data_IF_520775026621
#
_entry.id   IF_520775026621
#
_cell.length_a   1.000
_cell.length_b   1.000
_cell.length_c   1.000
_cell.angle_alpha   90.00
_cell.angle_beta   90.00
_cell.angle_gamma   90.00
#
_symmetry.space_group_name_H-M   'P 1'
#
loop_
_entity.id
_entity.type
_entity.pdbx_description
1 polymer ?
#
# COMPACT_ATOMS: atom_id res chain seq x y z
N UNK A 1 -21.27 29.39 -15.53
CA UNK A 1 -21.37 27.31 -15.34
C UNK A 1 -20.56 27.13 -14.47
N UNK A 2 -20.74 26.55 -13.19
CA UNK A 2 -19.79 26.38 -11.90
C UNK A 2 -18.55 24.72 -12.87
N UNK A 3 -17.53 25.15 -12.62
CA UNK A 3 -15.80 24.56 -12.88
C UNK A 3 -16.57 23.27 -13.01
N UNK A 4 -16.11 21.73 -14.06
CA UNK A 4 -16.18 20.32 -13.51
C UNK A 4 -15.69 20.32 -12.56
N UNK A 5 -15.72 19.14 -12.03
CA UNK A 5 -14.92 18.83 -10.53
C UNK A 5 -13.88 17.79 -11.30
N UNK A 6 -12.16 18.20 -10.47
CA UNK A 6 -11.55 17.82 -10.99
C UNK A 6 -11.47 15.92 -10.71
N UNK A 7 -10.69 15.29 -11.53
CA UNK A 7 -10.42 13.73 -11.78
C UNK A 7 -10.67 13.61 -9.70
N UNK A 8 -11.13 12.40 -9.37
CA UNK A 8 -10.94 11.78 -8.10
C UNK A 8 -9.66 10.88 -7.80
N UNK A 9 -8.86 10.44 -7.33
CA UNK A 9 -7.79 9.70 -6.81
C UNK A 9 -8.24 8.73 -5.85
N UNK A 10 -8.61 7.40 -5.75
CA UNK A 10 -9.19 6.69 -4.40
C UNK A 10 -7.66 5.89 -3.91
N UNK A 11 -7.00 6.40 -3.34
CA UNK A 11 -5.67 5.26 -2.77
C UNK A 11 -5.83 4.10 -1.41
N UNK A 12 -5.96 2.93 -2.02
CA UNK A 12 -6.54 2.03 -1.25
C UNK A 12 -5.62 1.48 0.38
N UNK A 13 -5.83 0.91 1.21
CA UNK A 13 -5.29 0.68 1.89
C UNK A 13 -4.19 -0.68 2.13
N UNK A 14 -3.52 -0.81 2.73
CA UNK A 14 -2.50 -1.79 3.11
C UNK A 14 -3.31 -3.30 2.50
N UNK A 15 -2.96 -4.13 2.07
CA UNK A 15 -3.78 -5.64 1.16
C UNK A 15 -4.85 -5.45 0.44
N UNK A 16 -5.09 -4.34 0.46
CA UNK A 16 -6.12 -3.85 -0.54
C UNK A 16 -6.56 -4.42 -1.65
N UNK A 17 -5.35 -4.40 -2.45
CA UNK A 17 -4.99 -4.46 -3.94
C UNK A 17 -4.40 -5.96 -4.04
N UNK A 18 -5.09 -6.35 -4.69
CA UNK A 18 -5.02 -7.64 -5.55
C UNK A 18 -3.40 -7.60 -6.31
N UNK A 19 -2.74 -8.79 -5.98
CA UNK A 19 -1.32 -8.88 -6.46
C UNK A 19 -1.46 -10.14 -7.37
N UNK A 20 -1.19 -10.02 -9.18
CA UNK A 20 -0.50 -11.09 -9.72
C UNK A 20 0.52 -11.18 -10.33
N UNK A 21 1.05 -12.16 -10.38
CA UNK A 21 2.45 -12.76 -11.29
C UNK A 21 2.12 -12.77 -13.02
N UNK A 22 2.69 -12.13 -13.40
CA UNK A 22 2.92 -11.54 -15.33
C UNK A 22 3.58 -12.63 -16.02
N UNK A 23 4.66 -13.14 -15.27
CA UNK A 23 5.38 -14.18 -16.30
C UNK A 23 4.53 -15.05 -16.87
N UNK A 24 3.49 -15.87 -16.03
CA UNK A 24 2.86 -16.90 -16.87
C UNK A 24 1.82 -16.15 -17.74
N UNK A 25 1.78 -17.55 -19.31
CA UNK A 25 1.03 -16.92 -19.82
C UNK A 25 -0.37 -16.22 -19.67
N UNK A 26 -0.60 -16.95 -18.66
CA UNK A 26 -2.27 -16.30 -18.05
C UNK A 26 -1.59 -15.60 -16.56
N UNK A 27 -2.43 -14.66 -16.31
CA UNK A 27 -1.48 -13.98 -15.00
C UNK A 27 -1.90 -14.50 -14.05
N UNK A 28 -1.32 -15.35 -13.18
CA UNK A 28 -1.77 -15.69 -11.65
C UNK A 28 -1.85 -14.77 -10.98
N UNK A 29 -2.92 -14.96 -10.11
CA UNK A 29 -3.60 -14.36 -9.02
C UNK A 29 -2.52 -14.96 -7.69
N UNK A 30 -1.90 -14.12 -7.39
CA UNK A 30 -1.27 -14.76 -5.67
C UNK A 30 -1.94 -14.02 -4.60
N UNK A 31 -2.42 -12.93 -4.67
CA UNK A 31 -3.24 -11.97 -3.68
C UNK A 31 -4.24 -11.67 -3.84
N UNK A 32 -5.59 -11.58 -3.36
CA UNK A 32 -6.75 -11.05 -3.12
C UNK A 32 -7.56 -11.32 -1.94
N UNK A 33 -7.59 -9.88 -1.19
CA UNK A 33 -8.07 -10.06 0.31
C UNK A 33 -9.05 -11.26 0.97
N UNK A 34 -10.28 -11.84 0.08
CA UNK A 34 -10.81 -12.59 0.48
C UNK A 34 -10.85 -14.16 -0.46
N UNK A 35 -10.47 -14.13 -1.61
CA UNK A 35 -9.94 -15.41 -2.44
C UNK A 35 -8.98 -16.04 -2.12
N UNK A 36 -7.85 -15.63 -2.56
CA UNK A 36 -6.48 -16.14 -2.24
C UNK A 36 -5.21 -15.73 -1.69
N UNK A 37 -4.65 -16.28 -0.72
CA UNK A 37 -4.43 -15.46 0.02
C UNK A 37 -2.65 -16.55 0.08
N UNK A 38 -1.20 -16.61 -1.56
CA UNK A 38 -0.45 -17.65 -1.27
C UNK A 38 0.34 -16.27 -0.13
N UNK A 39 0.55 -16.88 1.07
CA UNK A 39 1.65 -16.15 2.08
C UNK A 39 3.21 -16.34 1.31
N UNK A 40 3.70 -17.84 0.75
CA UNK A 40 4.92 -18.06 -0.09
C UNK A 40 5.16 -17.15 -0.75
N UNK A 41 4.20 -16.76 -2.07
CA UNK A 41 4.18 -16.37 -3.57
C UNK A 41 3.71 -14.67 -2.75
N UNK A 42 3.52 -14.24 -1.53
CA UNK A 42 3.67 -12.67 -1.43
C UNK A 42 5.42 -12.82 -0.36
N UNK A 43 5.62 -13.66 -0.39
CA UNK A 43 6.97 -13.02 0.69
C UNK A 43 8.02 -12.48 0.13
N UNK A 44 8.91 -11.62 0.35
CA UNK A 44 9.97 -10.92 -0.05
C UNK A 44 11.32 -11.43 0.34
N UNK A 45 12.19 -11.58 -0.83
CA UNK A 45 13.84 -11.95 -1.08
C UNK A 45 14.23 -11.39 0.18
N UNK A 46 15.05 -12.26 0.85
CA UNK A 46 15.61 -11.70 2.26
C UNK A 46 17.02 -10.76 1.55
N UNK A 47 17.41 -10.68 0.79
CA UNK A 47 18.84 -9.90 0.30
C UNK A 47 18.35 -8.58 -0.68
N UNK A 48 16.98 -8.65 -0.91
CA UNK A 48 16.84 -7.72 -1.40
C UNK A 48 14.86 -7.78 -1.50
N UNK A 49 14.78 -7.26 -1.08
CA UNK A 49 13.14 -6.96 -0.24
C UNK A 49 12.03 -6.04 -1.68
N UNK A 50 12.88 -6.44 -3.05
CA UNK A 50 12.17 -5.15 -4.16
C UNK A 50 11.35 -6.74 -5.14
N UNK A 51 12.11 -8.10 -4.48
CA UNK A 51 11.84 -9.38 -5.24
C UNK A 51 11.09 -10.07 -4.76
N UNK A 52 10.73 -11.26 -4.96
CA UNK A 52 10.37 -12.21 -4.43
C UNK A 52 11.31 -13.48 -4.05
N UNK A 53 10.74 -14.12 -3.03
CA UNK A 53 11.86 -15.20 -2.06
C UNK A 53 11.74 -16.45 -2.78
N UNK A 54 10.61 -16.76 -3.39
CA UNK A 54 10.07 -18.47 -3.62
C UNK A 54 10.78 -18.45 -5.55
N UNK A 55 10.64 -17.95 -6.30
CA UNK A 55 10.58 -18.01 -7.52
C UNK A 55 10.83 -16.79 -8.54
N UNK A 56 11.67 -16.52 -9.60
CA UNK A 56 11.35 -15.45 -10.41
C UNK A 56 9.98 -15.11 -10.94
N UNK A 57 9.54 -13.70 -10.26
CA UNK A 57 8.14 -13.84 -10.78
C UNK A 57 8.05 -12.33 -10.86
N UNK A 58 7.10 -12.13 -12.12
CA UNK A 58 6.82 -10.24 -11.93
C UNK A 58 5.44 -9.94 -11.72
N UNK A 59 5.35 -9.85 -10.04
CA UNK A 59 4.25 -9.44 -9.31
C UNK A 59 3.89 -7.81 -9.56
N UNK A 60 2.38 -7.62 -9.98
CA UNK A 60 2.38 -6.53 -10.42
C UNK A 60 0.70 -5.91 -9.55
N UNK A 61 0.16 -5.06 -9.42
CA UNK A 61 -0.93 -4.79 -8.45
C UNK A 61 -1.71 -4.88 -10.02
N UNK A 62 -3.27 -4.91 -9.59
CA UNK A 62 -4.19 -5.49 -10.68
C UNK A 62 -5.13 -4.78 -10.18
N UNK A 63 -5.88 -4.64 -9.04
CA UNK A 63 -7.01 -4.02 -8.98
C UNK A 63 -7.82 -4.24 -7.34
N UNK A 64 -8.41 -3.08 -7.14
CA UNK A 64 -8.76 -2.97 -5.70
C UNK A 64 -9.41 -4.05 -5.40
N UNK A 65 -9.91 -4.07 -4.12
CA UNK A 65 -10.79 -4.90 -3.34
C UNK A 65 -12.10 -4.46 -3.59
N UNK A 66 -12.99 -4.51 -4.72
CA UNK A 66 -14.37 -4.45 -5.12
C UNK A 66 -15.26 -4.16 -4.12
N UNK A 67 -15.42 -4.96 -3.18
CA UNK A 67 -16.38 -5.51 -2.07
C UNK A 67 -16.18 -4.33 -0.74
N UNK A 68 -15.30 -3.48 -1.31
CA UNK A 68 -14.82 -2.37 -0.05
C UNK A 68 -14.52 -0.94 -0.34
N UNK A 69 -14.57 -0.83 -1.75
CA UNK A 69 -13.79 0.13 -2.62
C UNK A 69 -14.78 -0.07 -3.52
N UNK A 70 -16.22 -0.27 -4.35
CA UNK A 70 -16.80 -0.36 -5.32
C UNK A 70 -18.16 1.25 -4.87
N UNK A 71 -18.45 0.67 -3.61
CA UNK A 71 -19.29 1.38 -3.01
C UNK A 71 -19.66 3.09 -2.89
N UNK A 72 -17.70 3.11 -2.87
CA UNK A 72 -17.00 4.57 -2.54
C UNK A 72 -16.65 4.79 -3.73
N UNK A 73 -16.05 4.21 -4.59
CA UNK A 73 -16.47 4.49 -5.96
C UNK A 73 -17.35 5.30 -6.73
N UNK A 74 -18.23 4.61 -6.77
CA UNK A 74 -19.59 4.69 -6.77
C UNK A 74 -20.32 6.03 -6.45
N UNK A 75 -20.35 6.08 -5.04
CA UNK A 75 -20.90 7.12 -4.36
C UNK A 75 -20.20 8.70 -4.89
N UNK A 76 -18.85 8.49 -4.93
CA UNK A 76 -17.38 9.93 -5.31
C UNK A 76 -18.27 10.10 -6.63
N UNK A 77 -17.89 9.21 -7.32
CA UNK A 77 -18.97 9.44 -8.92
C UNK A 77 -20.16 10.46 -9.04
N UNK A 78 -21.54 9.91 -8.10
CA UNK A 78 -22.76 10.19 -7.88
C UNK A 78 -22.40 11.29 -7.38
N UNK A 79 -22.39 11.79 -6.25
CA UNK A 79 -22.31 13.05 -5.24
C UNK A 79 -21.49 13.75 -5.68
N UNK A 80 -20.34 13.68 -6.23
CA UNK A 80 -19.48 14.85 -7.09
C UNK A 80 -20.26 15.23 -8.05
N UNK A 81 -20.97 14.49 -8.74
CA UNK A 81 -21.23 15.00 -10.32
C UNK A 81 -22.44 16.46 -10.18
N UNK A 82 -21.84 17.01 -10.71
CA UNK A 82 -22.66 18.50 -10.97
C UNK A 82 -23.83 18.73 -12.19
N UNK A 83 -23.47 17.30 -13.01
CA UNK A 83 -23.98 17.19 -14.42
C UNK A 83 -24.58 15.78 -14.41
N UNK A 84 -25.68 15.18 -14.76
CA UNK A 84 -26.04 14.04 -14.82
C UNK A 84 -25.70 13.18 -16.34
N UNK A 85 -25.55 14.05 -17.14
CA UNK A 85 -24.73 13.92 -18.63
C UNK A 85 -23.34 14.02 -18.63
N UNK A 86 -22.71 14.03 -17.32
CA UNK A 86 -21.21 13.97 -17.07
C UNK A 86 -20.74 13.59 -16.00
N UNK A 87 -20.79 12.46 -15.71
CA UNK A 87 -20.44 11.63 -13.96
C UNK A 87 -18.80 11.85 -13.59
N UNK A 88 -18.67 12.89 -12.42
CA UNK A 88 -16.99 12.80 -11.82
C UNK A 88 -16.37 11.50 -12.35
N UNK A 89 -15.17 11.57 -13.09
CA UNK A 89 -14.15 10.85 -12.91
C UNK A 89 -13.64 10.11 -11.88
N UNK A 90 -13.55 8.91 -11.49
CA UNK A 90 -13.30 8.83 -10.30
C UNK A 90 -12.02 7.59 -10.68
N UNK A 91 -10.88 7.60 -9.92
CA UNK A 91 -9.94 6.33 -10.51
C UNK A 91 -9.21 5.40 -9.29
N UNK A 92 -9.23 4.43 -9.48
CA UNK A 92 -8.47 3.52 -8.23
C UNK A 92 -6.82 3.59 -8.76
N UNK A 93 -5.99 3.84 -7.48
CA UNK A 93 -4.52 3.61 -7.86
C UNK A 93 -4.21 2.56 -7.04
N UNK A 94 -4.51 1.23 -7.74
CA UNK A 94 -3.80 -0.15 -7.22
C UNK A 94 -2.35 0.43 -6.67
N UNK A 95 -1.85 -0.43 -5.72
CA UNK A 95 0.03 -0.06 -5.41
C UNK A 95 0.36 -1.84 -4.94
N UNK A 96 1.59 -1.98 -5.15
CA UNK A 96 2.11 -3.41 -4.42
C UNK A 96 2.38 -3.04 -3.24
N UNK A 97 1.11 -3.28 -2.24
CA UNK A 97 1.29 -3.28 -0.57
C UNK A 97 2.68 -3.45 0.01
N UNK A 98 3.08 -4.63 -0.67
CA UNK A 98 4.58 -5.26 0.03
C UNK A 98 5.82 -3.94 -0.06
N UNK A 99 5.63 -3.39 -1.09
CA UNK A 99 7.34 -2.48 -0.84
C UNK A 99 7.25 -1.21 0.07
N UNK A 100 8.20 -0.87 -0.09
CA UNK A 100 8.75 0.34 0.19
C UNK A 100 7.67 1.67 -0.12
N UNK A 101 6.70 2.06 1.11
CA UNK A 101 6.05 3.06 1.11
C UNK A 101 6.75 4.24 0.03
N UNK A 102 7.43 4.46 0.02
CA UNK A 102 8.60 5.09 -0.88
C UNK A 102 8.40 4.84 -2.07
N UNK A 103 8.18 3.79 -2.96
CA UNK A 103 7.81 3.56 -4.10
C UNK A 103 6.64 3.60 -4.43
N UNK A 104 5.67 3.32 -3.73
CA UNK A 104 4.16 3.76 -4.30
C UNK A 104 4.25 5.06 -4.06
N UNK A 105 4.84 5.78 -3.20
CA UNK A 105 4.83 7.58 -3.27
C UNK A 105 4.78 7.70 -4.69
N UNK A 106 6.14 7.38 -5.30
CA UNK A 106 6.59 8.09 -6.42
C UNK A 106 6.04 7.31 -7.81
N UNK A 107 5.30 6.21 -7.48
CA UNK A 107 4.11 5.98 -8.40
C UNK A 107 2.89 6.32 -8.53
N UNK A 108 2.51 6.76 -7.44
CA UNK A 108 1.22 8.17 -6.80
C UNK A 108 1.66 9.25 -7.65
N UNK A 109 2.56 9.90 -7.49
CA UNK A 109 2.92 11.08 -8.30
C UNK A 109 2.88 11.08 -10.30
N UNK A 110 3.50 9.88 -10.47
CA UNK A 110 3.54 9.01 -11.64
C UNK A 110 2.14 8.97 -12.30
N UNK A 111 1.09 8.52 -11.27
CA UNK A 111 -0.51 7.95 -11.57
C UNK A 111 -1.50 9.20 -11.89
N UNK A 112 -0.51 10.46 -11.07
CA UNK A 112 -1.53 11.57 -10.88
C UNK A 112 -1.28 12.43 -12.33
N UNK A 113 0.09 12.31 -12.46
CA UNK A 113 0.66 13.12 -14.15
C UNK A 113 -0.12 12.37 -14.76
N UNK A 114 -0.44 10.76 -14.79
CA UNK A 114 -0.87 10.17 -16.37
C UNK A 114 -2.75 10.88 -16.19
N UNK A 115 -3.28 10.69 -14.89
CA UNK A 115 -5.08 10.86 -14.93
C UNK A 115 -4.94 12.65 -15.42
N UNK A 116 -4.00 13.04 -14.74
CA UNK A 116 -4.21 14.71 -15.87
C UNK A 116 -3.97 15.24 -17.11
N UNK A 117 -2.95 14.17 -17.85
CA UNK A 117 -3.11 13.89 -18.89
C UNK A 117 -3.93 13.22 -19.45
N UNK A 118 -4.83 12.16 -19.26
CA UNK A 118 -6.11 11.68 -19.68
C UNK A 118 -7.08 12.32 -19.68
N UNK A 119 -7.33 13.05 -18.47
CA UNK A 119 -8.68 13.75 -18.36
C UNK A 119 -8.87 15.17 -19.60
N UNK A 120 -7.33 15.70 -19.56
CA UNK A 120 -7.40 16.69 -20.39
C UNK A 120 -7.52 16.57 -22.29
N UNK A 121 -7.79 15.02 -22.25
CA UNK A 121 -8.18 14.93 -23.64
C UNK A 121 -9.33 14.28 -24.12
N UNK A 122 -10.24 13.97 -23.13
CA UNK A 122 -11.93 13.98 -22.76
C UNK A 122 -12.52 14.89 -22.89
N UNK A 123 -13.68 14.58 -23.99
CA UNK A 123 -14.85 15.74 -23.88
C UNK A 123 -15.57 16.46 -22.30
N UNK A 124 -15.36 15.44 -21.80
CA UNK A 124 -15.62 15.88 -20.05
C UNK A 124 -14.77 17.49 -19.89
N UNK A 125 -13.78 17.25 -19.75
CA UNK A 125 -12.73 18.22 -19.88
C UNK A 125 -12.13 19.88 -20.61
N UNK A 126 -12.81 19.53 -22.19
CA UNK A 126 -12.58 19.67 -23.31
C UNK A 126 -12.90 21.60 -23.08
N UNK A 127 -13.76 22.05 -21.80
CA UNK A 127 -13.72 23.77 -21.82
C UNK A 127 -12.71 24.45 -20.97
N UNK A 128 -12.77 23.11 -20.09
CA UNK A 128 -11.67 24.28 -18.76
C UNK A 128 -10.58 22.54 -18.46
N UNK A 129 -9.72 22.11 -18.84
CA UNK A 129 -8.80 21.13 -18.48
C UNK A 129 -8.61 21.01 -16.98
N UNK A 130 -8.52 19.85 -16.19
CA UNK A 130 -8.46 19.98 -15.28
C UNK A 130 -6.39 20.14 -14.85
N UNK A 131 -6.05 21.12 -13.74
CA UNK A 131 -4.93 20.75 -13.84
C UNK A 131 -4.31 20.43 -11.98
N UNK A 132 -4.85 19.67 -11.27
CA UNK A 132 -5.42 19.32 -10.21
C UNK A 132 -6.52 17.81 -10.00
N UNK A 133 -5.89 17.07 -8.75
CA UNK A 133 -6.93 16.45 -8.35
C UNK A 133 -7.13 16.70 -7.14
N UNK A 134 -8.56 15.49 -6.76
CA UNK A 134 -8.59 15.28 -5.39
C UNK A 134 -8.33 13.73 -5.14
N UNK A 135 -7.65 13.65 -3.67
CA UNK A 135 -7.30 12.33 -3.51
C UNK A 135 -7.98 12.14 -2.35
N UNK A 136 -8.63 10.79 -1.76
CA UNK A 136 -9.04 9.83 -0.80
C UNK A 136 -8.23 9.02 -0.61
N UNK A 137 -7.61 8.73 0.26
CA UNK A 137 -6.94 7.87 1.03
C UNK A 137 -7.48 6.89 2.22
N UNK A 138 -7.67 5.94 1.79
CA UNK A 138 -7.76 5.07 3.12
C UNK A 138 -6.49 3.97 3.62
N UNK A 139 -6.77 4.06 5.31
CA UNK A 139 -6.12 3.85 5.67
C UNK A 139 -4.42 3.93 6.08
N UNK A 140 -3.43 3.21 5.23
CA UNK A 140 -2.26 3.45 4.84
C UNK A 140 -2.39 4.25 3.53
N UNK A 141 -3.08 4.16 2.92
CA UNK A 141 -2.94 5.17 1.54
C UNK A 141 -3.38 6.31 1.90
N UNK A 142 -3.53 6.97 2.97
CA UNK A 142 -3.29 8.23 3.50
C UNK A 142 -1.91 8.38 3.82
N UNK A 143 -1.15 7.88 4.32
CA UNK A 143 0.41 7.77 4.42
C UNK A 143 1.35 8.04 3.49
N UNK A 144 0.11 7.58 2.18
CA UNK A 144 1.20 7.68 0.76
C UNK A 144 0.86 9.52 0.14
N UNK A 145 -0.16 9.22 0.38
CA UNK A 145 -0.83 10.71 -0.21
C UNK A 145 0.27 11.61 0.81
N UNK A 146 0.46 11.81 1.90
CA UNK A 146 0.50 12.61 3.17
C UNK A 146 2.57 12.81 2.99
N UNK A 147 3.01 11.82 2.05
CA UNK A 147 4.23 11.56 1.39
C UNK A 147 4.25 11.90 0.36
N UNK A 148 3.72 11.82 -0.75
CA UNK A 148 3.24 12.44 -2.18
C UNK A 148 3.30 14.08 -1.73
N UNK A 149 2.48 14.79 -0.93
CA UNK A 149 2.31 16.11 -0.77
C UNK A 149 3.42 16.39 -0.37
N UNK A 150 5.18 16.31 -0.14
CA UNK A 150 6.19 16.50 0.58
C UNK A 150 6.65 16.45 -0.88
N UNK A 151 6.64 15.99 -2.08
CA UNK A 151 7.02 16.33 -3.22
C UNK A 151 6.69 17.62 -3.66
N UNK A 152 7.43 18.22 -4.55
CA UNK A 152 8.02 19.53 -5.21
C UNK A 152 6.33 19.35 -6.22
N UNK A 153 5.93 18.27 -7.26
CA UNK A 153 5.52 18.22 -7.86
C UNK A 153 3.58 18.35 -7.70
N UNK A 154 3.49 17.68 -6.45
CA UNK A 154 2.31 17.70 -5.69
C UNK A 154 1.63 18.79 -5.65
N UNK A 155 2.68 20.20 -5.39
CA UNK A 155 2.07 21.43 -4.95
C UNK A 155 0.58 22.25 -5.77
N UNK A 156 1.55 21.47 -6.87
CA UNK A 156 0.56 22.31 -8.29
C UNK A 156 -0.66 21.32 -8.69
N UNK A 157 -0.85 20.18 -7.91
CA UNK A 157 -1.56 19.15 -9.09
C UNK A 157 -2.59 18.64 -7.96
N UNK A 158 -2.42 18.85 -6.66
CA UNK A 158 -3.60 18.58 -5.84
C UNK A 158 -4.42 19.59 -5.48
N UNK A 159 -5.63 19.51 -5.40
CA UNK A 159 -6.70 20.24 -5.00
C UNK A 159 -7.11 20.41 -3.41
N UNK A 160 -7.87 19.02 -3.33
CA UNK A 160 -8.11 18.05 -2.12
C UNK A 160 -7.84 17.10 -1.79
N UNK A 161 -7.28 16.68 -0.59
CA UNK A 161 -7.23 15.70 0.25
C UNK A 161 -8.23 15.31 0.94
N UNK A 162 -8.97 13.65 1.47
CA UNK A 162 -9.66 13.25 2.50
C UNK A 162 -8.43 11.65 3.21
N UNK A 163 -8.81 11.96 3.94
CA UNK A 163 -8.37 10.79 4.71
C UNK A 163 -9.55 9.59 5.57
N UNK A 164 -9.45 8.57 5.59
CA UNK A 164 -10.45 7.91 6.22
C UNK A 164 -9.53 6.86 6.64
N UNK A 165 -9.59 6.74 8.43
CA UNK A 165 -8.97 5.74 9.04
C UNK A 165 -7.16 5.60 8.81
N UNK A 166 -6.63 6.84 8.74
CA UNK A 166 -5.09 6.75 8.25
C UNK A 166 -4.15 6.90 10.03
N UNK A 167 -3.65 5.78 9.63
CA UNK A 167 -2.92 5.61 10.60
C UNK A 167 -1.64 6.97 10.55
N UNK A 168 -1.76 7.94 10.86
CA UNK A 168 -0.47 8.90 10.47
C UNK A 168 0.71 8.96 11.67
N UNK A 169 0.32 7.87 12.92
CA UNK A 169 1.39 7.68 13.92
C UNK A 169 1.70 6.37 14.22
N UNK A 170 1.41 6.14 13.12
CA UNK A 170 1.76 3.92 13.13
C UNK A 170 0.11 3.40 13.47
N UNK A 171 0.21 2.44 13.73
CA UNK A 171 -1.18 1.24 14.19
C UNK A 171 -0.22 0.12 15.21
N UNK A 172 -0.91 0.08 15.87
CA UNK A 172 -0.63 -1.34 17.10
C UNK A 172 -0.86 -2.42 16.12
N UNK A 173 -1.81 -2.54 14.79
CA UNK A 173 -2.16 -3.53 14.67
C UNK A 173 -1.21 -4.43 13.87
N UNK A 174 0.09 -3.26 13.62
CA UNK A 174 1.31 -3.85 12.81
C UNK A 174 1.73 -4.50 13.91
N UNK A 175 1.85 -4.26 15.24
CA UNK A 175 2.88 -5.00 16.21
C UNK A 175 2.68 -6.10 16.32
N UNK A 176 0.95 -5.98 16.58
CA UNK A 176 0.30 -7.47 16.74
C UNK A 176 0.60 -8.41 16.01
N UNK A 177 0.25 -7.88 14.25
CA UNK A 177 0.93 -9.26 12.96
C UNK A 177 2.56 -9.08 13.06
N UNK A 178 3.22 -8.66 13.44
CA UNK A 178 4.63 -9.16 13.76
C UNK A 178 5.03 -9.79 15.01
N UNK A 179 4.27 -9.66 15.70
CA UNK A 179 4.55 -10.66 17.23
C UNK A 179 3.89 -11.61 17.41
N UNK A 180 2.54 -11.89 17.08
CA UNK A 180 1.63 -12.71 17.43
C UNK A 180 0.91 -13.53 16.12
N UNK A 181 1.09 -12.86 14.98
CA UNK A 181 -0.05 -12.70 13.80
C UNK A 181 -1.28 -12.71 13.75
N UNK A 182 -1.69 -12.12 15.02
CA UNK A 182 -2.76 -11.49 15.04
C UNK A 182 -3.31 -10.41 14.23
N UNK A 183 -4.91 -10.02 14.07
CA UNK A 183 -4.44 -7.94 13.70
C UNK A 183 -6.32 -7.99 13.95
N UNK A 184 -6.45 -6.75 13.36
CA UNK A 184 -7.70 -6.15 13.37
C UNK A 184 -8.85 -6.79 12.01
N UNK A 185 -7.89 -7.02 10.66
CA UNK A 185 -8.43 -8.02 9.51
C UNK A 185 -8.06 -9.30 9.57
N UNK A 186 -7.63 -10.01 9.88
CA UNK A 186 -6.96 -11.33 10.34
C UNK A 186 -7.72 -12.28 11.51
N UNK A 187 -8.54 -11.44 12.34
CA UNK A 187 -9.34 -12.31 13.90
C UNK A 187 -8.42 -12.69 14.57
N UNK A 188 -9.17 -13.44 15.80
CA UNK A 188 -7.93 -13.76 16.98
C UNK A 188 -7.21 -14.67 17.05
N UNK A 189 -7.56 -15.70 15.81
CA UNK A 189 -7.01 -16.46 16.01
C UNK A 189 -5.05 -16.57 15.02
N UNK A 190 -4.13 -17.88 16.33
CA UNK A 190 -3.11 -16.98 15.84
C UNK A 190 -2.77 -17.64 13.92
N UNK A 191 -2.46 -17.37 13.05
CA UNK A 191 -1.78 -17.79 11.65
C UNK A 191 -0.54 -18.09 11.19
N UNK A 192 0.05 -18.71 12.18
CA UNK A 192 1.68 -18.87 11.53
C UNK A 192 2.59 -18.33 10.30
N UNK A 193 1.63 -19.18 9.48
CA UNK A 193 2.20 -18.82 7.91
C UNK A 193 1.79 -16.95 7.40
N UNK A 194 0.96 -16.37 8.25
CA UNK A 194 0.78 -15.16 7.97
C UNK A 194 1.35 -14.17 8.71
N UNK A 195 1.66 -14.58 9.79
CA UNK A 195 2.74 -14.27 10.52
C UNK A 195 4.37 -13.80 9.88
N UNK A 196 5.01 -15.31 9.70
CA UNK A 196 6.11 -15.43 8.97
C UNK A 196 6.10 -14.52 7.94
N UNK A 197 4.92 -14.63 6.54
CA UNK A 197 5.06 -13.75 5.73
C UNK A 197 5.47 -12.24 5.90
N UNK A 198 4.34 -11.90 6.92
CA UNK A 198 4.34 -10.38 7.03
C UNK A 198 5.47 -10.31 7.76
N UNK A 199 6.40 -10.99 8.35
CA UNK A 199 7.78 -10.33 8.98
C UNK A 199 8.95 -9.94 7.58
N UNK A 200 8.27 -10.41 6.71
CA UNK A 200 9.27 -10.35 5.41
C UNK A 200 8.95 -8.81 4.69
N UNK A 201 7.66 -8.38 4.98
CA UNK A 201 7.17 -7.14 4.35
C UNK A 201 7.66 -5.78 4.45
N UNK A 202 8.26 -5.17 3.99
CA UNK A 202 8.93 -3.73 4.10
C UNK A 202 7.74 -2.87 4.33
N UNK A 203 6.48 -2.76 3.93
CA UNK A 203 5.21 -1.59 4.30
C UNK A 203 4.45 -1.88 5.87
N UNK A 204 4.55 -3.23 6.19
CA UNK A 204 3.71 -3.68 7.65
C UNK A 204 4.75 -2.64 9.02
N UNK A 205 6.40 -2.91 8.78
CA UNK A 205 7.14 -1.77 9.50
C UNK A 205 7.11 -0.62 9.24
N UNK A 206 6.62 -0.05 8.34
CA UNK A 206 5.92 1.36 8.28
C UNK A 206 4.89 1.70 8.86
N UNK A 207 4.10 1.09 9.52
CA UNK A 207 2.61 1.12 10.01
C UNK A 207 3.72 1.04 11.70
N UNK A 208 4.28 1.13 12.24
CA UNK A 208 5.22 1.02 13.77
C UNK A 208 4.68 1.76 14.13
N UNK A 209 4.07 2.07 15.23
CA UNK A 209 3.69 3.62 16.01
C UNK A 209 5.29 4.05 16.48
N UNK A 210 5.05 5.23 16.54
CA UNK A 210 6.05 6.01 16.79
C UNK A 210 5.82 7.04 18.11
N UNK A 211 4.32 6.98 18.71
CA UNK A 211 4.05 7.93 19.33
C UNK A 211 4.57 7.59 20.85
N UNK A 212 4.61 9.02 21.95
CA UNK A 212 5.17 8.65 23.62
C UNK A 212 4.49 7.50 23.98
N UNK A 213 4.89 7.02 25.38
CA UNK A 213 4.33 5.98 25.93
C UNK A 213 4.42 4.25 25.58
N UNK A 214 5.18 4.42 24.38
CA UNK A 214 5.40 3.23 23.47
C UNK A 214 7.21 2.83 23.51
N UNK A 215 7.49 1.60 23.92
CA UNK A 215 9.20 1.36 23.63
C UNK A 215 9.28 1.68 22.80
N UNK A 216 10.84 2.02 22.30
CA UNK A 216 11.37 2.11 20.83
C UNK A 216 11.04 0.95 19.71
N UNK A 217 10.33 1.03 18.91
CA UNK A 217 9.69 -0.07 18.36
C UNK A 217 11.17 -0.50 16.78
N UNK A 218 11.44 0.55 16.63
CA UNK A 218 12.59 0.67 15.97
C UNK A 218 14.09 0.06 16.39
N UNK A 219 14.05 -0.29 17.24
CA UNK A 219 15.04 -0.98 17.80
C UNK A 219 14.31 -2.47 18.65
N UNK A 220 15.52 -3.62 17.68
CA UNK A 220 15.78 -4.48 17.52
C UNK A 220 15.63 -5.20 19.31
N UNK A 221 16.30 -4.58 20.23
CA UNK A 221 15.95 -5.11 21.62
C UNK A 221 14.67 -5.21 21.97
N UNK A 222 13.77 -4.68 21.65
CA UNK A 222 12.50 -4.04 21.95
C UNK A 222 11.16 -5.42 21.40
N UNK A 223 11.74 -6.07 20.80
CA UNK A 223 11.09 -7.30 20.00
C UNK A 223 11.90 -8.77 20.63
N UNK A 224 10.30 -9.90 20.89
CA UNK A 224 10.31 -11.09 21.23
C UNK A 224 11.76 -12.15 20.50
N UNK A 225 12.07 -12.73 21.05
CA UNK A 225 13.17 -13.38 20.40
C UNK A 225 12.76 -14.11 18.92
N UNK A 226 11.38 -14.76 18.81
CA UNK A 226 10.51 -15.39 17.59
C UNK A 226 10.81 -14.39 16.92
N UNK A 227 10.75 -13.16 16.69
CA UNK A 227 10.76 -12.34 15.36
C UNK A 227 12.16 -12.70 15.00
N UNK A 228 13.14 -12.21 15.60
CA UNK A 228 14.61 -12.92 14.81
C UNK A 228 14.95 -14.16 14.90
N UNK A 229 14.44 -15.06 15.71
CA UNK A 229 14.27 -16.42 15.07
C UNK A 229 13.77 -16.94 13.70
N UNK A 230 12.42 -16.19 13.43
CA UNK A 230 11.81 -16.77 12.28
C UNK A 230 12.35 -15.97 11.11
N UNK A 231 13.42 -14.89 10.81
CA UNK A 231 13.62 -14.36 10.04
C UNK A 231 15.33 -15.43 9.97
N UNK A 232 15.53 -15.79 10.76
CA UNK A 232 17.14 -16.25 10.84
C UNK A 232 16.73 -17.91 10.12
N UNK A 233 15.33 -18.24 10.75
CA UNK A 233 14.94 -19.56 9.49
C UNK A 233 14.86 -19.19 8.09
N UNK A 234 14.10 -18.13 7.88
CA UNK A 234 13.61 -17.58 6.99
C UNK A 234 14.78 -17.16 6.01
N UNK A 235 16.11 -16.65 6.38
CA UNK A 235 17.01 -16.56 5.47
C UNK A 235 18.09 -17.87 5.18
N UNK A 236 17.86 -18.74 6.03
CA UNK A 236 18.69 -20.45 5.84
C UNK A 236 17.70 -20.52 4.68
N UNK A 237 16.20 -21.05 4.76
CA UNK A 237 15.75 -21.84 3.79
C UNK A 237 15.93 -21.02 2.35
N UNK A 238 15.78 -19.66 2.45
CA UNK A 238 16.15 -19.00 1.16
C UNK A 238 17.86 -19.00 0.40
N UNK A 239 18.77 -19.49 1.78
CA UNK A 239 20.02 -19.73 0.98
C UNK A 239 20.52 -18.09 0.98
N UNK A 240 20.01 -17.19 1.65
CA UNK A 240 20.28 -15.38 1.72
C UNK A 240 22.09 -15.17 2.10
N UNK A 241 22.24 -14.07 1.71
CA UNK A 241 23.50 -14.03 1.70
C UNK A 241 23.52 -12.96 3.03
N UNK A 242 22.30 -12.62 3.50
CA UNK A 242 22.17 -12.37 4.98
C UNK A 242 22.03 -12.74 6.12
N UNK A 243 21.72 -12.55 7.26
CA UNK A 243 21.42 -13.47 8.35
C UNK A 243 19.92 -12.58 8.68
N UNK A 244 19.06 -13.47 9.61
CA UNK A 244 17.88 -12.87 10.11
C UNK A 244 17.87 -11.72 11.11
N UNK A 245 19.13 -11.22 11.63
CA UNK A 245 19.61 -9.74 12.75
C UNK A 245 19.68 -8.69 11.57
N UNK A 246 20.39 -8.74 10.61
CA UNK A 246 20.87 -8.06 9.48
C UNK A 246 19.11 -7.70 8.93
N UNK A 247 18.72 -8.67 8.42
CA UNK A 247 17.84 -8.51 7.73
C UNK A 247 16.43 -7.87 8.42
N UNK A 248 16.21 -8.29 10.16
CA UNK A 248 15.48 -7.15 10.81
C UNK A 248 16.25 -5.82 10.96
N UNK A 249 17.26 -5.46 11.29
CA UNK A 249 18.19 -4.37 11.59
C UNK A 249 17.69 -3.62 10.12
N UNK A 250 17.89 -3.87 8.84
CA UNK A 250 17.56 -3.17 7.87
C UNK A 250 15.86 -3.16 7.46
N UNK A 251 14.70 -4.10 8.16
CA UNK A 251 13.27 -3.33 7.75
C UNK A 251 13.01 -2.40 8.40
N UNK A 252 13.60 -2.45 10.21
CA UNK A 252 13.52 -1.29 11.23
C UNK A 252 13.95 -0.09 10.90
N UNK A 253 15.23 -0.28 9.95
CA UNK A 253 15.90 1.33 9.61
C UNK A 253 15.13 1.87 8.58
N UNK A 254 14.74 0.71 7.92
CA UNK A 254 13.88 1.56 6.25
C UNK A 254 12.78 2.37 6.93
N UNK A 255 12.11 1.60 8.09
CA UNK A 255 10.87 1.65 8.47
C UNK A 255 10.99 3.42 9.72
N UNK A 256 12.40 3.54 10.23
CA UNK A 256 12.48 4.93 11.26
C UNK A 256 13.30 6.04 10.04
N UNK A 257 13.25 5.62 9.03
CA UNK A 257 13.46 6.46 7.79
C UNK A 257 12.10 6.32 6.53
N UNK A 258 11.07 6.53 7.40
CA UNK A 258 9.70 6.90 6.52
C UNK A 258 8.84 7.83 7.53
#
# INVERSE_FOLDING_TARGET
>A
MPEPQPPVIVVPGITATSLEDTYPLSPDEIWSPVLNKDYDRIAMHPDDPRYEALEPSRVLPRSLFGIVYDDLVAALRHDLTSRADRPTPVYAFPYDWRQDCRRSIQQLAEFVVEVLNRCRLLPHYADVPPTRVDLVGHSMGGLLIAGYLTLKTARTRVRRVVTLGTPFRGAVDAVSKLSTGMGTLTGDAPRDREREAARTIPAIYQLLPSYGGLPNLFSKKNWQPSVVGTLWKYCRLHQAKIDGDKLFGQLLKMASDF
#
